data_IF_157143580914
#
_entry.id   IF_157143580914
#
_cell.length_a   1.000
_cell.length_b   1.000
_cell.length_c   1.000
_cell.angle_alpha   90.00
_cell.angle_beta   90.00
_cell.angle_gamma   90.00
#
_symmetry.space_group_name_H-M   'P 1'
#
loop_
_entity.id
_entity.type
_entity.pdbx_description
1 polymer ?
#
# COMPACT_ATOMS: atom_id res chain seq x y z
N UNK A 1 38.27 1.75 3.12
CA UNK A 1 37.60 0.49 4.19
C UNK A 1 36.16 0.61 3.40
N UNK A 2 35.24 -0.20 3.69
CA UNK A 2 34.02 -0.25 3.09
C UNK A 2 32.93 0.55 3.53
N UNK A 3 32.57 0.97 3.22
CA UNK A 3 31.42 1.57 3.67
C UNK A 3 30.35 0.97 4.19
N UNK A 4 29.91 1.92 5.69
CA UNK A 4 29.18 1.30 6.54
C UNK A 4 27.50 1.22 5.65
N UNK A 5 26.72 0.17 5.26
CA UNK A 5 25.48 -0.06 4.94
C UNK A 5 24.12 0.47 5.62
N UNK A 6 23.63 1.19 5.30
CA UNK A 6 22.11 1.11 6.15
C UNK A 6 20.86 0.87 4.59
N UNK A 7 19.90 0.22 4.98
CA UNK A 7 18.50 -0.40 4.33
C UNK A 7 17.56 0.85 4.48
N UNK A 8 18.00 1.87 4.53
CA UNK A 8 17.23 3.30 5.31
C UNK A 8 16.60 4.37 4.10
N UNK A 9 16.23 3.20 2.80
CA UNK A 9 15.88 4.07 1.71
C UNK A 9 14.51 3.76 1.16
N UNK A 10 13.47 4.63 0.75
CA UNK A 10 12.80 4.00 -0.23
C UNK A 10 13.17 4.70 -2.03
N UNK A 11 12.10 4.22 -2.69
CA UNK A 11 12.28 4.90 -3.97
C UNK A 11 12.75 6.27 -4.43
N UNK A 12 13.72 6.90 -5.50
CA UNK A 12 14.19 7.81 -5.54
C UNK A 12 14.89 8.78 -4.22
N UNK A 13 15.62 7.20 -3.38
CA UNK A 13 16.51 7.75 -2.03
C UNK A 13 16.08 8.81 -1.32
N UNK A 14 14.53 8.73 -1.04
CA UNK A 14 13.86 8.97 -0.41
C UNK A 14 14.02 8.60 1.32
N UNK A 15 13.07 9.17 2.10
CA UNK A 15 13.40 9.03 3.44
C UNK A 15 12.28 8.41 4.04
N UNK A 16 11.14 9.32 3.39
CA UNK A 16 9.93 8.88 4.18
C UNK A 16 9.16 8.37 2.96
N UNK A 17 7.90 7.36 3.37
CA UNK A 17 7.09 7.01 2.18
C UNK A 17 5.79 7.41 2.72
N UNK A 18 4.66 7.83 2.37
CA UNK A 18 3.30 7.72 2.44
C UNK A 18 2.42 6.97 1.85
N UNK A 19 1.72 6.26 1.92
CA UNK A 19 0.18 5.32 1.41
C UNK A 19 -0.89 5.56 2.29
N UNK A 20 -2.27 5.47 1.10
CA UNK A 20 -3.67 5.71 1.60
C UNK A 20 -3.88 4.18 1.24
N UNK A 21 -5.11 3.77 1.53
CA UNK A 21 -6.16 2.80 1.38
C UNK A 21 -7.74 2.92 1.66
N UNK A 22 -7.92 2.63 0.71
CA UNK A 22 -9.33 2.55 0.95
C UNK A 22 -10.83 1.77 0.81
N UNK A 23 -11.73 1.15 1.25
CA UNK A 23 -12.59 0.55 0.97
C UNK A 23 -13.66 0.41 -0.14
N UNK A 24 -14.50 -0.71 -0.20
CA UNK A 24 -16.00 -0.71 -0.44
C UNK A 24 -16.21 -0.16 -1.77
N UNK A 25 -15.76 0.53 -2.45
CA UNK A 25 -16.18 0.72 -4.12
C UNK A 25 -17.42 1.86 -3.88
N UNK A 26 -17.08 2.58 -3.25
CA UNK A 26 -18.31 3.47 -3.13
C UNK A 26 -18.58 5.00 -4.13
N UNK A 27 -19.34 5.45 -4.27
CA UNK A 27 -19.11 6.41 -5.44
C UNK A 27 -18.31 7.63 -4.83
N UNK A 28 -18.34 7.60 -3.24
CA UNK A 28 -17.34 9.18 -2.82
C UNK A 28 -16.38 9.10 -2.80
N UNK A 29 -15.85 7.37 -3.63
CA UNK A 29 -14.25 7.26 -3.95
C UNK A 29 -13.61 8.70 -5.18
N UNK A 30 -14.68 8.97 -6.03
CA UNK A 30 -14.66 9.99 -7.20
C UNK A 30 -13.81 11.32 -6.44
N UNK A 31 -14.63 11.37 -5.54
CA UNK A 31 -14.01 12.83 -4.78
C UNK A 31 -13.04 12.59 -3.82
N UNK A 32 -12.66 11.39 -3.60
CA UNK A 32 -11.49 10.91 -2.55
C UNK A 32 -10.23 10.76 -3.94
N UNK A 33 -10.44 10.54 -4.78
CA UNK A 33 -9.08 10.33 -6.14
C UNK A 33 -9.32 11.85 -6.51
N UNK A 34 -9.83 12.66 -6.75
CA UNK A 34 -9.51 13.97 -7.39
C UNK A 34 -8.78 14.70 -6.27
N UNK A 35 -9.11 14.30 -4.81
CA UNK A 35 -8.00 14.97 -3.84
C UNK A 35 -6.57 14.37 -3.74
N UNK A 36 -6.59 13.28 -4.02
CA UNK A 36 -5.07 12.47 -4.06
C UNK A 36 -4.54 12.92 -5.76
N UNK A 37 -5.23 12.91 -6.49
CA UNK A 37 -4.61 13.53 -8.04
C UNK A 37 -4.34 15.14 -7.36
N UNK A 38 -5.06 16.05 -7.22
CA UNK A 38 -4.02 16.98 -7.25
C UNK A 38 -3.18 17.57 -6.02
N UNK A 39 -3.27 16.49 -5.16
CA UNK A 39 -1.75 16.52 -4.53
C UNK A 39 -0.87 15.64 -4.16
N UNK A 40 -0.59 14.89 -5.69
CA UNK A 40 0.04 14.00 -5.22
C UNK A 40 0.28 12.90 -5.08
N UNK A 41 -0.77 12.66 -3.74
CA UNK A 41 -1.15 11.36 -2.66
C UNK A 41 -1.23 10.13 -3.93
N UNK A 42 -1.09 9.03 -3.61
CA UNK A 42 -1.06 7.56 -3.74
C UNK A 42 -1.57 6.49 -3.31
N UNK A 43 -2.97 5.84 -3.58
CA UNK A 43 -4.01 4.96 -2.80
C UNK A 43 -4.04 3.88 -3.70
N UNK A 44 -4.29 3.03 -2.64
CA UNK A 44 -4.83 1.16 -2.84
C UNK A 44 -6.58 1.59 -2.59
N UNK A 45 -7.10 0.87 -3.79
CA UNK A 45 -8.76 1.07 -3.48
C UNK A 45 -9.24 -0.29 -3.65
N UNK A 46 -9.76 -0.75 -2.62
CA UNK A 46 -10.08 -2.26 -1.90
C UNK A 46 -11.56 -2.16 -1.96
N UNK A 47 -11.80 -3.55 -3.64
CA UNK A 47 -13.41 -3.29 -3.96
C UNK A 47 -13.52 -4.64 -4.54
N UNK A 48 -15.09 -4.33 -3.92
CA UNK A 48 -15.79 -5.77 -3.88
C UNK A 48 -17.01 -5.74 -5.32
N UNK A 49 -16.23 -6.86 -5.55
CA UNK A 49 -17.01 -6.94 -7.23
C UNK A 49 -18.18 -7.05 -7.47
N UNK A 50 -19.10 -7.70 -6.48
CA UNK A 50 -20.34 -8.07 -6.16
C UNK A 50 -21.43 -6.49 -5.87
N UNK A 51 -20.52 -5.40 -5.62
CA UNK A 51 -21.54 -4.61 -5.62
C UNK A 51 -21.48 -3.21 -6.34
N UNK A 52 -20.87 -3.97 -7.60
CA UNK A 52 -20.61 -2.81 -8.75
C UNK A 52 -22.08 -2.52 -9.88
N UNK A 53 -22.04 -1.01 -9.77
CA UNK A 53 -23.57 -0.72 -10.57
C UNK A 53 -24.92 -0.86 -9.02
N UNK A 54 -24.31 -1.26 -8.35
CA UNK A 54 -25.21 -1.01 -7.18
C UNK A 54 -25.84 0.74 -6.74
N UNK A 55 -26.96 0.97 -6.37
CA UNK A 55 -27.01 2.33 -5.56
C UNK A 55 -25.86 2.41 -4.76
N UNK A 56 -25.01 3.94 -5.19
CA UNK A 56 -24.19 3.88 -4.07
C UNK A 56 -22.80 3.41 -4.17
N UNK A 57 -22.49 2.95 -5.04
CA UNK A 57 -21.39 1.82 -5.51
C UNK A 57 -20.89 2.26 -6.93
N UNK A 58 -19.39 2.32 -7.31
CA UNK A 58 -19.29 2.24 -8.86
C UNK A 58 -19.27 1.47 -9.67
N UNK A 59 -19.44 2.09 -10.82
CA UNK A 59 -19.73 1.52 -12.09
C UNK A 59 -18.39 0.72 -12.44
N UNK A 60 -18.60 -1.07 -12.92
CA UNK A 60 -17.36 -1.50 -13.14
C UNK A 60 -16.52 -1.18 -14.45
N UNK A 61 -17.57 -0.53 -15.60
CA UNK A 61 -17.01 0.48 -16.72
C UNK A 61 -15.99 1.64 -16.35
N UNK A 62 -16.37 1.87 -15.24
CA UNK A 62 -15.45 3.66 -14.69
C UNK A 62 -14.08 2.86 -14.09
N UNK A 63 -14.18 1.82 -13.29
CA UNK A 63 -12.82 1.63 -12.18
C UNK A 63 -11.37 2.21 -13.42
N UNK A 64 -11.08 1.66 -13.91
CA UNK A 64 -9.87 1.71 -14.71
C UNK A 64 -9.48 2.88 -15.00
N UNK A 65 -10.60 3.99 -15.67
CA UNK A 65 -10.46 5.19 -15.62
C UNK A 65 -10.41 6.40 -14.13
N UNK A 66 -11.10 5.69 -13.19
CA UNK A 66 -11.57 6.10 -12.18
C UNK A 66 -10.40 6.00 -11.29
N UNK A 67 -9.71 5.19 -11.13
CA UNK A 67 -8.30 4.57 -10.03
C UNK A 67 -6.95 4.93 -10.76
N UNK A 68 -6.70 5.32 -12.51
CA UNK A 68 -5.82 5.58 -12.92
C UNK A 68 -4.87 6.32 -12.51
N UNK A 69 -3.85 5.79 -11.90
CA UNK A 69 -2.76 6.13 -11.09
C UNK A 69 -2.69 5.66 -9.56
N UNK A 70 -3.54 5.14 -9.45
CA UNK A 70 -3.70 4.64 -7.82
C UNK A 70 -4.27 2.99 -8.61
N UNK A 71 -3.82 2.14 -7.23
CA UNK A 71 -4.17 0.59 -7.34
C UNK A 71 -5.42 0.36 -6.89
N UNK A 72 -5.85 -0.81 -7.82
CA UNK A 72 -6.61 -1.62 -8.14
C UNK A 72 -6.64 -3.01 -7.00
N UNK A 73 -7.29 -2.81 -5.91
CA UNK A 73 -7.36 -3.80 -5.22
C UNK A 73 -8.13 -4.53 -5.03
N UNK A 74 -7.95 -6.29 -4.21
CA UNK A 74 -9.65 -6.93 -4.44
C UNK A 74 -10.19 -6.87 -2.29
N UNK A 75 -11.23 -6.92 -2.31
CA UNK A 75 -11.46 -6.96 -1.37
C UNK A 75 -12.85 -8.10 -0.68
N UNK A 76 -12.28 -9.05 -1.87
CA UNK A 76 -13.76 -10.27 -1.98
C UNK A 76 -14.78 -9.94 -2.69
N UNK A 77 -15.80 -10.70 -3.03
CA UNK A 77 -16.41 -10.75 -3.95
C UNK A 77 -17.37 -9.94 -3.58
N UNK A 78 -18.22 -11.01 -2.31
CA UNK A 78 -19.12 -10.27 -1.26
C UNK A 78 -18.86 -10.17 0.16
N UNK A 79 -17.71 -9.84 0.51
CA UNK A 79 -17.17 -8.96 1.56
C UNK A 79 -18.27 -9.84 2.58
N UNK A 80 -17.41 -10.84 3.14
CA UNK A 80 -17.62 -11.98 3.47
C UNK A 80 -16.53 -12.37 4.99
N UNK A 81 -16.82 -12.77 6.19
CA UNK A 81 -16.00 -13.16 7.26
C UNK A 81 -15.52 -14.23 6.59
N UNK A 82 -14.14 -14.21 6.28
CA UNK A 82 -13.13 -15.18 5.16
C UNK A 82 -13.17 -16.45 6.52
N UNK A 83 -12.77 -16.06 7.66
CA UNK A 83 -12.72 -16.60 9.13
C UNK A 83 -13.43 -18.12 9.26
N UNK A 84 -14.87 -17.55 8.46
CA UNK A 84 -15.98 -18.22 9.56
C UNK A 84 -16.78 -19.05 8.21
N UNK A 85 -15.75 -19.17 7.17
CA UNK A 85 -16.60 -19.96 5.94
C UNK A 85 -15.47 -21.55 5.42
N UNK A 86 -15.30 -21.89 4.77
CA UNK A 86 -14.84 -23.58 4.20
C UNK A 86 -13.79 -22.73 3.55
N UNK A 87 -12.27 -23.27 3.68
CA UNK A 87 -11.09 -22.78 2.46
C UNK A 87 -11.63 -22.60 1.04
N UNK A 88 -12.28 -23.39 0.58
CA UNK A 88 -12.94 -23.53 -1.04
C UNK A 88 -13.71 -22.23 -1.32
N UNK A 89 -14.77 -22.15 -0.73
CA UNK A 89 -15.11 -20.78 -0.14
C UNK A 89 -14.62 -19.27 -0.26
N UNK A 90 -13.81 -19.39 0.47
CA UNK A 90 -12.95 -17.91 0.72
C UNK A 90 -12.12 -18.27 -0.09
N UNK A 91 -11.60 -19.36 -1.14
CA UNK A 91 -10.49 -19.16 -2.40
C UNK A 91 -11.66 -18.32 -3.47
N UNK A 92 -13.05 -18.76 -3.80
CA UNK A 92 -13.95 -18.63 -4.25
C UNK A 92 -14.28 -17.28 -4.55
N UNK A 93 -14.05 -16.49 -3.12
CA UNK A 93 -14.90 -15.14 -2.95
C UNK A 93 -13.32 -14.31 -3.44
N UNK A 94 -12.24 -15.02 -3.43
CA UNK A 94 -10.86 -13.86 -3.91
C UNK A 94 -10.91 -14.11 -5.55
N UNK A 95 -11.35 -15.74 -5.93
CA UNK A 95 -10.47 -15.11 -6.88
C UNK A 95 -12.34 -14.70 -8.39
N UNK A 96 -13.06 -14.95 -7.57
CA UNK A 96 -14.01 -14.42 -8.35
C UNK A 96 -14.20 -13.09 -8.16
N UNK A 97 -13.48 -12.54 -6.91
CA UNK A 97 -13.30 -10.94 -7.02
C UNK A 97 -11.97 -10.33 -8.08
N UNK A 98 -10.86 -11.20 -7.72
CA UNK A 98 -10.06 -10.92 -9.09
C UNK A 98 -10.32 -10.89 -10.00
N UNK A 99 -11.02 -12.34 -10.72
CA UNK A 99 -11.60 -12.41 -12.25
C UNK A 99 -12.10 -11.29 -12.75
N UNK A 100 -13.00 -10.32 -11.48
CA UNK A 100 -13.90 -9.04 -12.28
C UNK A 100 -13.26 -8.20 -12.11
N UNK A 101 -12.61 -8.17 -11.06
CA UNK A 101 -11.59 -6.53 -11.63
C UNK A 101 -10.34 -6.46 -12.57
N UNK A 102 -10.08 -7.61 -12.90
CA UNK A 102 -8.72 -8.14 -13.64
C UNK A 102 -9.41 -7.63 -15.19
N UNK A 103 -10.71 -8.39 -15.03
CA UNK A 103 -11.32 -7.65 -16.69
C UNK A 103 -10.85 -6.78 -16.53
N UNK A 104 -11.39 -5.67 -15.91
CA UNK A 104 -12.02 -4.59 -16.14
C UNK A 104 -10.69 -3.71 -15.97
N UNK A 105 -9.63 -4.10 -15.33
CA UNK A 105 -8.36 -2.63 -14.92
C UNK A 105 -7.28 -3.53 -16.47
N UNK A 106 -7.28 -4.76 -16.79
CA UNK A 106 -6.42 -5.27 -17.47
C UNK A 106 -5.28 -5.40 -17.01
N UNK A 107 -4.74 -5.54 -15.88
CA UNK A 107 -3.87 -6.13 -14.84
C UNK A 107 -4.26 -7.06 -14.16
N UNK A 108 -2.99 -8.27 -13.32
CA UNK A 108 -2.53 -9.08 -12.58
C UNK A 108 -3.26 -7.62 -11.09
N UNK A 109 -4.32 -8.88 -10.20
CA UNK A 109 -4.72 -8.02 -8.94
C UNK A 109 -3.73 -8.73 -7.82
N UNK A 110 -3.22 -8.41 -7.43
CA UNK A 110 -2.04 -9.09 -6.22
C UNK A 110 -2.38 -8.84 -4.94
N UNK A 111 -3.18 -7.94 -4.74
CA UNK A 111 -3.70 -7.29 -3.31
C UNK A 111 -4.88 -7.15 -2.70
N UNK A 112 -4.84 -7.37 -1.39
CA UNK A 112 -6.26 -7.31 -0.84
C UNK A 112 -6.34 -6.88 0.52
N UNK A 113 -7.55 -6.46 0.95
CA UNK A 113 -7.81 -5.76 1.97
C UNK A 113 -8.59 -7.11 2.62
N UNK A 114 -8.34 -7.26 4.47
CA UNK A 114 -9.32 -8.47 4.68
C UNK A 114 -10.18 -7.48 5.18
N UNK A 115 -11.83 -8.41 4.54
CA UNK A 115 -13.17 -7.73 4.92
C UNK A 115 -13.25 -8.22 6.85
N UNK A 116 -13.79 -6.88 7.24
CA UNK A 116 -13.22 -7.01 9.28
C UNK A 116 -12.09 -7.10 9.08
N UNK A 117 -10.93 -6.81 8.80
CA UNK A 117 -9.67 -6.72 9.17
C UNK A 117 -9.22 -8.43 10.09
N UNK A 118 -10.18 -9.40 9.34
CA UNK A 118 -9.96 -10.93 9.80
C UNK A 118 -8.81 -11.50 9.12
N UNK A 119 -7.43 -11.95 9.73
CA UNK A 119 -6.70 -12.31 9.21
C UNK A 119 -6.11 -13.57 9.64
N UNK A 120 -7.50 -14.60 9.88
CA UNK A 120 -6.71 -15.89 10.23
C UNK A 120 -6.31 -17.02 9.16
N UNK A 121 -5.06 -18.21 10.12
CA UNK A 121 -4.51 -18.81 9.07
C UNK A 121 -4.69 -19.18 7.98
N UNK A 122 -5.94 -19.80 7.92
CA UNK A 122 -6.66 -20.48 6.96
C UNK A 122 -6.93 -19.41 6.29
N UNK A 123 -7.31 -18.47 6.44
CA UNK A 123 -7.70 -16.96 4.89
C UNK A 123 -6.46 -16.73 4.36
N UNK A 124 -5.47 -16.30 5.07
CA UNK A 124 -3.90 -15.91 4.92
C UNK A 124 -3.67 -17.57 3.23
N UNK A 125 -3.84 -18.72 4.20
CA UNK A 125 -3.22 -19.62 3.11
C UNK A 125 -4.21 -19.71 1.83
N UNK A 126 -5.41 -19.72 2.15
CA UNK A 126 -6.16 -19.07 1.01
C UNK A 126 -5.91 -18.06 -0.10
N UNK A 127 -5.71 -17.00 0.55
CA UNK A 127 -5.32 -15.83 -0.45
C UNK A 127 -3.98 -15.85 -0.92
N UNK A 128 -2.46 -16.17 -0.16
CA UNK A 128 -1.77 -16.54 -1.03
C UNK A 128 -1.91 -17.75 -1.98
N UNK A 129 -2.76 -18.76 -1.72
CA UNK A 129 -2.77 -19.53 -2.97
C UNK A 129 -3.54 -19.25 -3.99
N UNK A 130 -4.14 -17.81 -3.92
CA UNK A 130 -5.00 -17.39 -4.46
C UNK A 130 -3.86 -16.15 -5.67
N UNK A 131 -2.77 -15.70 -5.26
CA UNK A 131 -1.84 -15.00 -5.70
C UNK A 131 -2.11 -14.00 -4.91
N UNK A 132 -2.60 -13.49 -4.06
CA UNK A 132 -2.25 -12.40 -2.75
C UNK A 132 -0.77 -12.51 -2.24
N UNK A 133 -0.31 -11.33 -2.90
CA UNK A 133 0.90 -10.44 -2.28
C UNK A 133 0.92 -10.07 -1.00
N UNK A 134 -0.06 -9.65 -1.11
CA UNK A 134 0.30 -8.66 0.60
C UNK A 134 -1.47 -8.42 0.87
N UNK A 135 -1.82 -8.07 2.40
CA UNK A 135 -3.64 -7.85 2.30
C UNK A 135 -3.57 -7.17 3.60
N UNK A 136 -4.37 -6.05 3.97
CA UNK A 136 -4.16 -4.85 5.10
C UNK A 136 -5.22 -5.33 5.80
N UNK A 137 -4.86 -5.10 7.01
CA UNK A 137 -6.08 -5.35 7.96
C UNK A 137 -6.20 -3.83 8.85
N UNK A 138 -6.89 -3.85 9.74
CA UNK A 138 -7.82 -2.72 10.56
C UNK A 138 -7.14 -2.11 11.79
N UNK A 139 -6.00 -2.84 12.52
CA UNK A 139 -5.60 -2.46 13.59
C UNK A 139 -4.07 -0.89 13.12
N UNK A 140 -4.83 -0.38 13.81
CA UNK A 140 -3.96 1.20 14.33
C UNK A 140 -2.54 0.45 14.82
N UNK A 141 -1.67 0.38 14.59
CA UNK A 141 -0.33 0.32 14.80
C UNK A 141 0.29 1.59 15.43
N UNK A 142 -0.17 2.89 15.26
CA UNK A 142 0.27 4.08 15.45
C UNK A 142 1.93 4.53 15.54
N UNK A 143 2.75 3.51 14.41
CA UNK A 143 4.31 3.38 14.27
C UNK A 143 4.57 3.80 12.61
N UNK A 144 5.38 4.10 12.35
CA UNK A 144 6.00 4.87 11.36
C UNK A 144 6.81 3.52 10.42
N UNK A 145 7.03 2.19 11.26
CA UNK A 145 7.72 1.38 10.50
C UNK A 145 6.99 0.27 9.75
N UNK A 146 7.78 0.31 8.42
CA UNK A 146 7.24 -0.78 7.18
C UNK A 146 7.30 -2.03 8.05
N UNK A 147 5.83 -3.02 7.53
CA UNK A 147 5.47 -4.28 7.83
C UNK A 147 6.10 -5.26 7.82
N UNK A 148 6.48 -6.23 8.82
CA UNK A 148 6.97 -7.48 8.86
C UNK A 148 6.35 -8.53 8.02
N UNK A 149 5.07 -8.46 8.36
CA UNK A 149 4.31 -9.63 7.24
C UNK A 149 3.00 -8.65 6.57
N UNK A 150 3.61 -8.89 5.37
CA UNK A 150 3.06 -8.25 4.19
C UNK A 150 1.22 -9.06 4.20
N UNK A 151 1.12 -10.15 4.66
CA UNK A 151 -0.45 -10.99 4.69
C UNK A 151 -1.11 -9.78 5.52
N UNK A 152 -0.51 -9.98 6.97
CA UNK A 152 -1.05 -8.97 8.24
C UNK A 152 -0.17 -7.78 8.22
N UNK A 153 -0.75 -6.88 7.16
CA UNK A 153 -0.13 -5.40 6.93
C UNK A 153 -1.09 -4.44 7.68
N UNK A 154 -0.76 -4.23 9.00
CA UNK A 154 -1.90 -3.58 9.62
C UNK A 154 -1.34 -1.74 9.58
N UNK A 155 -2.38 -1.24 9.58
CA UNK A 155 -1.83 0.23 8.73
C UNK A 155 -1.26 1.14 10.15
N UNK A 156 -1.36 2.16 10.08
CA UNK A 156 -0.45 3.37 10.98
C UNK A 156 -1.93 3.59 11.53
N UNK A 157 -2.56 4.38 11.15
CA UNK A 157 -3.95 4.60 11.21
C UNK A 157 -5.07 4.65 10.66
N UNK A 158 -6.46 4.80 11.27
CA UNK A 158 -7.67 5.54 10.46
C UNK A 158 -7.20 6.94 10.20
N UNK A 159 -8.00 7.16 9.08
CA UNK A 159 -7.61 8.70 8.28
C UNK A 159 -8.52 9.67 9.58
N UNK A 160 -9.19 9.39 10.42
CA UNK A 160 -9.71 10.01 11.54
C UNK A 160 -8.27 10.55 12.62
N UNK A 161 -7.80 9.66 12.38
CA UNK A 161 -6.56 9.51 14.05
C UNK A 161 -5.64 10.71 12.91
N UNK A 162 -5.52 10.96 11.43
CA UNK A 162 -4.56 11.21 10.73
C UNK A 162 -3.83 12.21 11.05
N UNK A 163 -4.62 13.34 11.49
CA UNK A 163 -4.61 14.60 11.55
C UNK A 163 -3.11 15.08 12.78
N UNK A 164 -3.17 13.74 13.91
CA UNK A 164 -2.43 14.40 14.77
C UNK A 164 -0.89 13.43 14.44
N UNK A 165 -0.90 12.04 14.15
CA UNK A 165 -0.04 11.30 13.61
C UNK A 165 0.84 11.85 12.19
N UNK A 166 0.23 12.70 11.06
CA UNK A 166 0.91 13.59 10.06
C UNK A 166 1.71 14.52 10.57
N UNK A 167 1.55 15.17 11.72
CA UNK A 167 2.56 16.31 11.81
C UNK A 167 3.30 15.34 13.02
N UNK A 168 3.60 14.57 13.56
CA UNK A 168 4.21 13.66 14.54
C UNK A 168 5.08 12.73 13.68
N UNK A 169 4.94 12.21 12.57
CA UNK A 169 5.43 11.87 11.04
C UNK A 169 6.13 12.69 10.43
N UNK A 170 6.08 13.97 10.10
CA UNK A 170 6.44 15.08 9.63
C UNK A 170 7.74 15.99 10.61
N UNK A 171 7.39 15.69 11.86
CA UNK A 171 8.51 15.96 12.84
C UNK A 171 9.74 14.94 13.27
N UNK A 172 9.58 13.49 12.95
CA UNK A 172 10.29 12.49 13.34
C UNK A 172 11.74 12.29 12.02
N UNK A 173 12.69 12.59 12.66
CA UNK A 173 14.43 12.45 12.18
C UNK A 173 14.78 11.23 12.64
N UNK A 174 14.78 10.02 11.50
CA UNK A 174 15.14 8.90 11.89
C UNK A 174 16.21 8.66 11.00
N UNK A 175 17.39 9.02 10.96
CA UNK A 175 18.55 9.08 9.92
C UNK A 175 18.62 7.25 9.39
N UNK A 176 18.38 6.60 10.16
CA UNK A 176 18.96 5.09 10.12
C UNK A 176 17.54 3.78 9.73
N UNK A 177 16.47 4.48 9.90
CA UNK A 177 15.72 3.70 9.03
C UNK A 177 14.77 4.60 8.24
N UNK A 178 13.50 3.37 7.31
CA UNK A 178 12.48 3.56 6.66
C UNK A 178 11.72 4.39 7.48
N UNK A 179 10.21 5.44 6.93
CA UNK A 179 9.77 5.71 7.85
C UNK A 179 8.27 5.50 6.66
N UNK A 180 7.30 4.93 6.92
CA UNK A 180 5.99 4.86 6.13
C UNK A 180 4.85 5.14 7.18
N UNK A 181 4.01 6.11 6.63
CA UNK A 181 2.34 6.64 7.06
C UNK A 181 1.78 6.03 5.97
N UNK A 182 0.98 5.17 7.00
CA UNK A 182 0.03 4.24 6.08
C UNK A 182 -1.31 4.64 6.79
N UNK A 183 -2.49 5.23 5.95
CA UNK A 183 -3.33 5.77 6.19
C UNK A 183 -4.93 5.05 5.94
N UNK A 184 -5.57 4.57 6.56
CA UNK A 184 -6.76 3.97 5.82
C UNK A 184 -8.42 4.18 6.08
N UNK A 185 -9.29 3.44 5.37
CA UNK A 185 -10.60 4.19 6.10
C UNK A 185 -11.56 3.69 4.94
N UNK A 186 -12.61 4.63 4.74
CA UNK A 186 -13.70 3.84 3.74
C UNK A 186 -14.26 5.69 3.49
N UNK A 187 -14.35 5.92 2.21
CA UNK A 187 -14.48 7.20 1.76
C UNK A 187 -16.23 7.88 1.85
N UNK A 188 -17.05 6.75 2.26
CA UNK A 188 -18.42 6.94 2.59
C UNK A 188 -18.88 7.80 4.30
N UNK A 189 -17.30 7.39 4.88
CA UNK A 189 -16.89 8.38 6.45
C UNK A 189 -17.29 9.62 6.16
N UNK A 190 -16.61 10.24 5.39
CA UNK A 190 -16.47 11.64 5.01
C UNK A 190 -17.80 12.62 4.64
N UNK A 191 -18.90 12.11 4.37
CA UNK A 191 -20.13 12.55 3.87
C UNK A 191 -20.90 12.34 5.08
N UNK A 192 -21.12 11.04 5.56
CA UNK A 192 -21.26 10.94 6.99
C UNK A 192 -21.37 11.32 7.99
N UNK A 193 -19.91 11.63 7.96
CA UNK A 193 -19.42 12.70 9.37
C UNK A 193 -19.16 14.40 9.39
N UNK A 194 -19.95 14.51 7.68
CA UNK A 194 -19.14 16.12 7.45
C UNK A 194 -18.26 16.26 7.32
N UNK A 195 -17.18 15.90 7.13
CA UNK A 195 -15.72 15.99 7.58
C UNK A 195 -14.44 15.76 6.03
N UNK A 196 -15.01 16.42 4.99
CA UNK A 196 -14.07 16.00 4.24
C UNK A 196 -13.03 16.94 4.19
N UNK A 197 -12.96 18.20 4.72
CA UNK A 197 -11.71 19.14 4.79
C UNK A 197 -10.59 18.37 5.57
N UNK A 198 -11.01 16.92 6.48
CA UNK A 198 -9.79 16.78 7.42
C UNK A 198 -9.21 15.90 6.18
N UNK A 199 -9.70 15.39 5.60
CA UNK A 199 -8.59 14.61 4.34
C UNK A 199 -8.21 15.01 3.23
N UNK A 200 -8.53 16.31 3.42
CA UNK A 200 -8.28 17.63 2.03
C UNK A 200 -7.15 17.93 2.80
N UNK A 201 -7.26 18.54 4.47
CA UNK A 201 -6.14 19.33 4.79
C UNK A 201 -5.10 17.97 4.95
N UNK A 202 -5.30 16.81 5.19
CA UNK A 202 -4.33 15.48 5.41
C UNK A 202 -3.33 15.37 4.39
N UNK A 203 -3.77 15.47 2.82
CA UNK A 203 -3.47 15.20 1.70
C UNK A 203 -2.37 16.61 1.69
N UNK A 204 -3.22 17.84 1.48
CA UNK A 204 -2.25 19.03 1.26
C UNK A 204 -1.27 19.44 2.22
N UNK A 205 -1.18 18.87 3.55
CA UNK A 205 -0.12 18.68 4.65
C UNK A 205 1.04 17.92 3.47
N UNK A 206 0.54 16.69 3.83
CA UNK A 206 1.68 15.46 3.23
C UNK A 206 1.88 15.87 1.75
N UNK A 207 1.21 16.67 0.65
CA UNK A 207 2.01 16.00 -0.40
C UNK A 207 2.87 17.16 -0.83
N UNK A 208 3.49 17.09 -2.31
CA UNK A 208 4.40 17.55 -2.71
C UNK A 208 5.67 17.43 -1.99
N UNK A 209 6.30 16.93 -1.42
CA UNK A 209 7.39 16.67 -0.41
C UNK A 209 8.47 15.94 -1.33
N UNK A 210 9.62 16.46 -1.63
CA UNK A 210 10.97 15.97 -1.97
C UNK A 210 11.10 14.98 -1.16
N UNK A 211 11.35 14.83 -0.09
CA UNK A 211 11.80 13.58 0.79
C UNK A 211 10.98 12.84 0.65
N UNK A 212 9.88 12.71 0.14
CA UNK A 212 8.65 11.58 0.05
C UNK A 212 8.59 10.57 -1.02
N UNK A 213 8.41 9.81 -1.05
CA UNK A 213 7.80 8.76 -1.83
C UNK A 213 6.23 8.45 -1.54
N UNK A 214 5.42 8.99 -2.42
CA UNK A 214 4.50 8.39 -2.78
C UNK A 214 3.94 7.38 -3.63
N UNK A 215 3.02 6.55 -2.72
CA UNK A 215 3.14 5.23 -3.58
C UNK A 215 2.10 4.59 -3.15
N UNK A 216 1.43 3.38 -3.56
CA UNK A 216 0.35 2.31 -3.51
C UNK A 216 0.97 0.90 -2.34
N UNK A 217 0.07 0.33 -2.19
CA UNK A 217 0.42 -0.81 -1.23
C UNK A 217 1.25 -1.62 -2.03
N UNK A 218 1.10 -2.00 -3.36
CA UNK A 218 1.73 -3.26 -4.02
C UNK A 218 3.07 -2.79 -4.85
N UNK A 219 3.54 -1.41 -4.71
CA UNK A 219 4.45 -0.39 -5.18
C UNK A 219 5.67 -0.71 -3.91
N UNK A 220 5.09 -0.58 -2.64
CA UNK A 220 5.99 -0.63 -1.34
C UNK A 220 6.35 -2.60 -0.81
N UNK A 221 4.97 -3.19 -1.55
CA UNK A 221 5.21 -4.44 -1.37
C UNK A 221 6.39 -5.35 -2.45
N UNK A 222 6.27 -4.42 -3.36
CA UNK A 222 7.59 -4.71 -4.86
C UNK A 222 8.63 -4.50 -4.42
N UNK A 223 8.84 -3.05 -3.63
CA UNK A 223 10.19 -2.47 -3.29
C UNK A 223 10.78 -2.73 -2.33
N UNK A 224 10.12 -3.25 -1.10
CA UNK A 224 10.46 -3.99 0.12
C UNK A 224 10.80 -5.27 -0.05
N UNK A 225 10.33 -6.28 -0.60
CA UNK A 225 10.66 -7.40 -1.26
C UNK A 225 12.12 -7.23 -2.26
N UNK A 226 12.29 -5.96 -3.38
CA UNK A 226 13.22 -6.04 -3.82
C UNK A 226 14.39 -5.75 -2.99
N UNK A 227 14.43 -5.12 -1.92
CA UNK A 227 15.23 -4.61 -0.97
C UNK A 227 15.76 -5.43 -0.01
N UNK A 228 14.70 -6.58 0.18
CA UNK A 228 15.11 -7.63 1.31
C UNK A 228 16.03 -8.80 0.20
N UNK A 229 15.88 -8.77 -0.68
CA UNK A 229 16.63 -9.70 -2.09
C UNK A 229 17.85 -9.24 -2.45
N UNK A 230 18.52 -7.87 -1.99
CA UNK A 230 19.69 -7.68 -2.33
C UNK A 230 21.18 -8.69 -1.47
N UNK A 231 22.11 -8.85 -2.40
CA UNK A 231 23.10 -9.58 -2.21
C UNK A 231 24.08 -8.83 -1.90
N UNK A 232 24.47 -8.66 -0.49
CA UNK A 232 25.59 -7.77 -0.53
C UNK A 232 27.02 -9.04 -0.10
N UNK A 233 28.25 -8.16 -0.59
CA UNK A 233 29.96 -9.07 -0.25
C UNK A 233 29.81 -9.14 0.98
N UNK A 234 31.01 -9.76 0.94
CA UNK A 234 31.38 -10.19 2.64
C UNK A 234 31.87 -8.93 3.31
N UNK A 235 32.75 -8.34 2.43
CA UNK A 235 33.16 -7.30 2.91
C UNK A 235 32.71 -5.25 3.12
N UNK A 236 31.13 -6.29 2.33
CA UNK A 236 30.39 -5.04 2.26
C UNK A 236 30.92 -3.48 0.96
N UNK A 237 31.33 -4.29 0.08
CA UNK A 237 32.14 -3.45 -0.68
C UNK A 237 31.25 -3.44 -2.13
N UNK A 238 30.26 -4.58 -2.09
CA UNK A 238 29.59 -4.49 -3.55
C UNK A 238 28.28 -5.39 -2.86
N UNK A 239 27.27 -4.64 -3.61
CA UNK A 239 25.69 -4.82 -3.54
C UNK A 239 24.84 -5.13 -4.95
N UNK A 240 24.62 -6.62 -5.10
CA UNK A 240 24.10 -7.06 -6.44
C UNK A 240 22.35 -6.71 -6.11
N UNK A 241 21.54 -6.17 -6.90
CA UNK A 241 20.03 -6.38 -6.78
C UNK A 241 19.52 -7.39 -8.15
N UNK A 242 18.78 -8.50 -7.49
CA UNK A 242 18.83 -9.47 -8.36
C UNK A 242 17.25 -9.14 -8.88
N UNK A 243 16.13 -8.35 -8.64
CA UNK A 243 14.78 -8.14 -8.63
C UNK A 243 15.14 -7.09 -9.97
N UNK A 244 13.75 -6.73 -10.07
CA UNK A 244 12.70 -6.27 -11.33
C UNK A 244 13.15 -4.62 -11.05
N UNK A 245 13.51 -4.49 -9.70
CA UNK A 245 12.98 -2.30 -9.03
C UNK A 245 14.36 -2.15 -8.87
N UNK A 246 14.69 -0.67 -8.99
CA UNK A 246 15.38 -0.09 -8.71
C UNK A 246 15.68 0.07 -7.06
N UNK A 247 16.98 0.07 -6.34
CA UNK A 247 16.40 0.01 -4.87
C UNK A 247 17.91 0.71 -4.39
N UNK A 248 17.10 1.90 -3.30
CA UNK A 248 17.94 2.59 -2.59
C UNK A 248 18.56 2.52 -1.16
N UNK A 249 19.87 2.52 -1.08
CA UNK A 249 20.44 2.46 0.36
C UNK A 249 20.75 3.51 0.73
N UNK A 250 21.45 3.51 1.77
CA UNK A 250 22.73 4.93 2.04
C UNK A 250 23.88 3.56 2.30
N UNK A 251 24.97 4.28 1.86
CA UNK A 251 26.40 4.26 1.46
C UNK A 251 27.18 5.42 2.58
N UNK A 252 27.70 4.27 3.81
CA UNK A 252 27.94 6.15 4.63
C UNK A 252 26.63 6.47 4.95
N UNK A 253 26.78 7.94 4.90
CA UNK A 253 25.92 8.77 4.70
C UNK A 253 24.84 9.27 2.77
N UNK A 254 25.18 8.90 2.33
CA UNK A 254 25.20 9.21 0.63
C UNK A 254 24.03 8.34 0.68
N UNK A 255 23.10 8.87 -0.11
CA UNK A 255 21.76 7.67 -1.04
C UNK A 255 22.47 7.02 -2.22
N UNK A 256 22.62 5.93 -2.32
CA UNK A 256 23.16 5.02 -3.61
C UNK A 256 22.22 4.52 -4.67
N UNK A 257 21.96 4.31 -5.42
CA UNK A 257 20.96 3.67 -6.04
C UNK A 257 21.21 2.25 -6.17
N UNK A 258 20.59 1.14 -6.69
CA UNK A 258 21.47 -0.61 -6.80
C UNK A 258 20.77 -0.61 -7.70
N UNK A 259 20.83 -0.58 -9.54
CA UNK A 259 19.72 -0.83 -10.41
C UNK A 259 19.16 -2.14 -10.01
N UNK A 260 18.13 -1.85 -10.81
CA UNK A 260 17.74 -3.08 -11.23
C UNK A 260 18.70 -4.17 -11.84
N UNK A 261 18.29 -5.79 -11.81
CA UNK A 261 19.73 -6.49 -12.25
C UNK A 261 21.24 -6.20 -12.69
N UNK A 262 21.62 -5.41 -11.53
CA UNK A 262 22.90 -4.74 -11.45
C UNK A 262 23.81 -5.05 -10.57
N UNK A 263 24.82 -4.78 -10.64
CA UNK A 263 26.02 -5.56 -9.28
C UNK A 263 26.71 -3.91 -9.29
N UNK A 264 26.75 -3.11 -8.09
CA UNK A 264 27.10 -1.67 -7.94
C UNK A 264 28.25 -2.04 -6.73
N UNK A 265 29.66 -1.41 -7.29
CA UNK A 265 30.75 -0.97 -6.23
C UNK A 265 30.90 -0.13 -5.52
N UNK A 266 30.58 0.11 -4.07
CA UNK A 266 30.62 0.93 -2.88
C UNK A 266 31.93 1.53 -2.94
#
# INVERSE_FOLDING_TARGET
>A
MAPSLQFDRWAGGARRCVTFSYDDSRTFDRRLVEIFNRTGCRASFHLNSANFGKDGYVEIGEIAQLYAGHEISAHTHTHPFLNEMPSSRAVWEIMENRRVLESACGYPVRSMSWPYGQAGDTAVAAAMSCGIEYSRGVAERRNFEPPADFMRWEPTCHHNAAPELVEAFLARDYPKKQQLLYIWGHSYEFPRDDNWDLIENVCERLGGRSDTWYATGIEIEDYLTAQRALCVSVDGSMVHNPSGVDVWISADVEAVCIPSGKTVTL
#
